data_IF_236428362063
#
_entry.id   IF_236428362063
#
_cell.length_a   1.000
_cell.length_b   1.000
_cell.length_c   1.000
_cell.angle_alpha   90.00
_cell.angle_beta   90.00
_cell.angle_gamma   90.00
#
_symmetry.space_group_name_H-M   'P 1'
#
loop_
_entity.id
_entity.type
_entity.pdbx_description
1 polymer ?
#
# COMPACT_ATOMS: atom_id res chain seq x y z
N UNK A 1 3.52 -15.27 -9.72
CA UNK A 1 2.56 -14.83 -9.48
C UNK A 1 2.10 -14.53 -7.97
N UNK A 2 2.65 -14.82 -7.32
CA UNK A 2 2.80 -14.21 -5.80
C UNK A 2 3.17 -12.80 -5.99
N UNK A 3 4.04 -12.37 -6.45
CA UNK A 3 4.40 -10.90 -6.79
C UNK A 3 3.64 -10.04 -7.25
N UNK A 4 2.61 -10.42 -8.21
CA UNK A 4 1.80 -9.86 -8.67
C UNK A 4 0.66 -9.86 -8.11
N UNK A 5 0.28 -10.84 -7.28
CA UNK A 5 -0.21 -10.39 -6.53
C UNK A 5 -0.28 -9.43 -5.59
N UNK A 6 1.09 -9.56 -4.81
CA UNK A 6 1.64 -8.84 -3.59
C UNK A 6 1.27 -7.01 -4.18
N UNK A 7 2.34 -6.88 -5.25
CA UNK A 7 1.90 -5.64 -5.77
C UNK A 7 0.11 -5.15 -5.71
N UNK A 8 -0.84 -5.74 -6.47
CA UNK A 8 -2.09 -5.72 -6.50
C UNK A 8 -2.28 -5.24 -5.39
N UNK A 9 -2.50 -6.44 -4.20
CA UNK A 9 -2.31 -5.77 -2.64
C UNK A 9 -2.31 -4.52 -2.25
N UNK A 10 -0.76 -4.16 -2.74
CA UNK A 10 0.09 -2.90 -1.98
C UNK A 10 -1.34 -1.94 -2.84
N UNK A 11 -1.56 -1.90 -3.75
CA UNK A 11 -1.95 -0.90 -4.62
C UNK A 11 -3.64 -1.06 -4.28
N UNK A 12 -3.82 -2.30 -3.68
CA UNK A 12 -5.63 -1.74 -2.91
C UNK A 12 -5.65 -1.08 -1.50
N UNK A 13 -4.49 -1.16 -1.03
CA UNK A 13 -4.12 -0.66 0.17
C UNK A 13 -4.08 1.22 0.04
N UNK A 14 -3.49 1.73 -1.06
CA UNK A 14 -3.68 3.04 -1.66
C UNK A 14 -5.18 3.49 -1.60
N UNK A 15 -5.95 2.56 -2.37
CA UNK A 15 -7.26 2.49 -2.37
C UNK A 15 -8.21 2.59 -1.05
N UNK A 16 -7.93 1.72 -0.47
CA UNK A 16 -8.62 1.54 0.23
C UNK A 16 -8.07 3.11 1.82
N UNK A 17 -6.82 3.14 1.65
CA UNK A 17 -6.34 4.16 2.41
C UNK A 17 -6.65 5.32 2.09
N UNK A 18 -7.08 5.68 0.87
CA UNK A 18 -7.74 7.31 0.27
C UNK A 18 -9.33 6.98 0.96
N UNK A 19 -10.09 5.87 -0.01
CA UNK A 19 -11.30 5.99 0.26
C UNK A 19 -11.63 5.84 2.02
N UNK A 20 -10.69 5.56 2.87
CA UNK A 20 -11.27 5.95 4.37
C UNK A 20 -10.98 6.94 4.41
N UNK A 21 -9.85 8.29 4.22
CA UNK A 21 -9.95 9.37 4.53
C UNK A 21 -11.24 10.04 3.85
N UNK A 22 -11.89 9.80 2.40
CA UNK A 22 -12.94 10.58 1.94
C UNK A 22 -14.19 10.32 3.13
N UNK A 23 -13.74 8.81 3.96
CA UNK A 23 -14.86 8.16 4.21
C UNK A 23 -15.50 9.61 5.64
N UNK A 24 -14.57 10.07 6.17
CA UNK A 24 -14.22 11.43 7.58
C UNK A 24 -14.95 10.47 8.36
N UNK A 25 -14.19 9.17 8.89
CA UNK A 25 -14.51 8.47 10.01
C UNK A 25 -15.15 7.99 10.21
N UNK A 26 -15.38 7.23 8.74
CA UNK A 26 -16.45 6.15 8.30
C UNK A 26 -18.02 6.57 8.17
N UNK A 27 -18.30 8.03 8.86
CA UNK A 27 -19.19 8.83 8.21
C UNK A 27 -20.38 9.03 7.43
N UNK A 28 -19.80 8.66 6.11
CA UNK A 28 -19.79 8.57 4.61
C UNK A 28 -19.93 7.27 3.97
N UNK A 29 -21.38 6.75 3.73
CA UNK A 29 -21.56 5.47 3.48
C UNK A 29 -20.87 5.06 2.12
N UNK A 30 -20.89 5.43 1.05
CA UNK A 30 -20.09 5.24 -0.13
C UNK A 30 -18.17 4.99 0.30
N UNK A 31 -17.78 6.13 0.73
CA UNK A 31 -16.15 5.58 0.62
C UNK A 31 -15.55 4.84 2.20
N UNK A 32 -16.38 4.75 3.21
CA UNK A 32 -17.08 3.51 3.67
C UNK A 32 -17.10 2.29 3.31
N UNK A 33 -17.72 2.29 2.55
CA UNK A 33 -18.10 0.80 1.42
C UNK A 33 -16.81 0.17 0.55
N UNK A 34 -16.42 1.32 -0.11
CA UNK A 34 -15.22 1.15 -0.85
C UNK A 34 -14.02 0.96 -0.19
N UNK A 35 -13.97 1.38 1.70
CA UNK A 35 -12.88 1.09 2.05
C UNK A 35 -12.84 -0.29 2.14
N UNK A 36 -13.84 -1.28 2.44
CA UNK A 36 -13.87 -2.89 3.62
C UNK A 36 -13.70 -3.15 2.49
N UNK A 37 -14.34 -2.82 1.03
CA UNK A 37 -14.38 -3.96 0.04
C UNK A 37 -12.77 -4.02 -0.71
N UNK A 38 -12.31 -2.98 -0.89
CA UNK A 38 -10.97 -2.87 -1.71
C UNK A 38 -9.46 -3.10 -0.27
N UNK A 39 -9.99 -2.74 1.06
CA UNK A 39 -9.38 -3.85 2.15
C UNK A 39 -9.21 -5.74 2.40
N UNK A 40 -10.57 -6.40 2.45
CA UNK A 40 -10.21 -7.38 2.48
C UNK A 40 -10.08 -7.98 0.89
N UNK A 41 -10.27 -7.46 -0.40
CA UNK A 41 -9.89 -7.70 -1.47
C UNK A 41 -7.65 -7.97 -1.29
N UNK A 42 -7.41 -6.92 -0.90
CA UNK A 42 -5.80 -6.16 -0.55
C UNK A 42 -5.21 -7.68 0.55
N UNK A 43 -6.38 -7.68 1.69
CA UNK A 43 -5.74 -8.66 2.42
C UNK A 43 -5.57 -10.58 1.93
N UNK A 44 -6.99 -10.39 0.93
CA UNK A 44 -7.00 -11.64 0.76
C UNK A 44 -5.61 -11.93 -0.31
N UNK A 45 -5.59 -10.91 -0.97
CA UNK A 45 -4.30 -11.18 -2.30
C UNK A 45 -3.14 -11.17 -1.25
N UNK A 46 -2.87 -10.46 -0.45
CA UNK A 46 -1.66 -10.62 0.89
C UNK A 46 -1.63 -12.03 1.43
N UNK A 47 -2.83 -12.44 1.68
CA UNK A 47 -2.40 -13.84 2.20
C UNK A 47 -1.93 -15.17 1.00
N UNK A 48 -2.94 -14.77 -0.14
CA UNK A 48 -2.30 -15.61 -1.26
C UNK A 48 -0.81 -15.69 -1.29
N UNK A 49 -0.30 -14.08 -1.45
CA UNK A 49 1.26 -14.12 -1.82
C UNK A 49 1.85 -14.44 -0.76
N UNK A 50 1.52 -14.98 0.59
CA UNK A 50 2.20 -15.31 1.40
C UNK A 50 2.03 -17.06 1.62
N UNK A 51 1.32 -17.74 0.65
CA UNK A 51 1.65 -18.71 0.38
C UNK A 51 3.10 -18.94 -0.52
N UNK A 52 3.75 -18.10 -0.75
CA UNK A 52 4.98 -18.70 -1.75
C UNK A 52 6.11 -17.62 -1.14
N UNK A 53 5.49 -16.72 -0.65
CA UNK A 53 6.40 -15.60 -0.31
C UNK A 53 6.68 -15.73 1.55
N UNK A 54 8.02 -15.52 2.02
CA UNK A 54 7.89 -15.14 3.35
C UNK A 54 7.34 -14.18 4.30
N UNK A 55 6.53 -14.20 5.57
CA UNK A 55 6.07 -13.19 6.04
C UNK A 55 6.63 -11.70 5.66
N UNK A 56 8.24 -11.70 6.24
CA UNK A 56 8.76 -10.44 6.44
C UNK A 56 8.79 -9.69 4.74
N UNK A 57 8.99 -10.42 4.01
CA UNK A 57 9.23 -9.92 2.63
C UNK A 57 8.06 -9.79 2.07
N UNK A 58 7.05 -10.81 2.30
CA UNK A 58 5.18 -10.18 1.61
C UNK A 58 4.92 -9.03 2.56
N UNK A 59 4.90 -9.00 3.61
CA UNK A 59 4.34 -7.87 4.54
C UNK A 59 4.92 -6.80 4.20
N UNK A 60 6.61 -6.27 4.67
CA UNK A 60 7.08 -5.25 4.18
C UNK A 60 7.28 -4.75 2.83
N UNK A 61 6.69 -5.62 1.75
CA UNK A 61 6.85 -5.12 0.55
C UNK A 61 5.18 -4.42 -0.07
N UNK A 62 4.62 -5.06 0.48
CA UNK A 62 2.74 -4.74 0.70
C UNK A 62 3.16 -3.20 1.47
N UNK A 63 2.80 -3.21 2.42
CA UNK A 63 2.77 -2.16 3.75
C UNK A 63 3.95 -0.73 2.80
N UNK A 64 4.88 -1.24 2.41
CA UNK A 64 6.02 -0.55 1.95
C UNK A 64 5.15 0.46 0.47
N UNK A 65 4.28 -0.59 -0.07
CA UNK A 65 3.73 -0.05 -1.31
C UNK A 65 2.63 0.72 -1.14
N UNK A 66 1.68 0.33 0.06
CA UNK A 66 0.80 1.49 0.09
C UNK A 66 1.33 2.64 1.27
N UNK A 67 2.40 2.56 1.58
CA UNK A 67 2.68 3.85 2.03
C UNK A 67 2.89 5.12 1.28
N UNK A 68 4.08 4.14 0.16
CA UNK A 68 4.48 5.04 -0.68
C UNK A 68 3.72 5.64 -1.98
N UNK A 69 2.37 4.88 -2.03
CA UNK A 69 1.10 4.78 -2.82
C UNK A 69 0.42 5.86 -2.08
N UNK A 70 -0.20 5.99 -0.87
CA UNK A 70 -0.49 6.96 -0.19
C UNK A 70 0.19 8.20 0.01
N UNK A 71 1.24 8.41 0.33
CA UNK A 71 2.26 9.53 0.33
C UNK A 71 1.86 10.68 -0.97
N UNK A 72 1.99 9.42 -2.29
CA UNK A 72 1.90 10.38 -3.74
C UNK A 72 0.49 10.77 -3.50
N UNK A 73 -0.99 10.09 -3.53
CA UNK A 73 -1.75 10.28 -3.27
C UNK A 73 -2.48 11.51 -2.42
N UNK A 74 -1.78 11.58 -1.38
CA UNK A 74 -2.10 12.80 -0.19
C UNK A 74 -1.66 14.22 -1.12
N UNK A 75 -0.42 13.98 -1.71
CA UNK A 75 0.57 14.83 -2.10
C UNK A 75 -0.82 15.23 -3.72
N UNK A 76 -1.12 14.66 -4.39
CA UNK A 76 -1.23 14.87 -5.42
C UNK A 76 -2.95 15.18 -5.47
N UNK A 77 -3.78 14.54 -4.82
CA UNK A 77 -4.97 14.53 -5.00
C UNK A 77 -5.33 15.45 -3.81
N UNK A 78 -4.89 14.69 -2.34
CA UNK A 78 -5.48 15.82 -1.36
C UNK A 78 -4.39 17.04 -0.93
N UNK A 79 -3.56 17.44 -1.62
CA UNK A 79 -2.80 18.77 -1.96
C UNK A 79 -2.11 18.77 -0.23
N UNK A 80 -1.65 17.31 0.42
CA UNK A 80 -0.62 17.84 1.46
C UNK A 80 0.78 18.40 0.89
N UNK A 81 1.14 18.80 2.46
CA UNK A 81 2.50 19.31 2.07
C UNK A 81 3.70 18.42 1.35
N UNK A 82 4.49 19.37 0.68
CA UNK A 82 5.82 18.31 0.31
C UNK A 82 7.30 19.02 0.97
N UNK A 83 7.30 18.43 1.43
CA UNK A 83 8.81 18.47 1.85
C UNK A 83 10.53 17.68 1.25
N UNK A 84 11.25 18.19 1.20
CA UNK A 84 12.63 17.51 1.44
C UNK A 84 12.85 16.32 2.08
N UNK A 85 12.38 16.53 3.36
CA UNK A 85 12.69 15.66 4.28
C UNK A 85 11.56 14.25 4.23
N UNK A 86 10.24 14.59 3.56
CA UNK A 86 9.06 13.63 3.21
C UNK A 86 9.64 12.94 2.04
N UNK A 87 9.82 13.81 1.05
CA UNK A 87 10.39 13.08 -0.39
C UNK A 87 11.90 12.45 0.18
N UNK A 88 12.61 12.36 0.72
CA UNK A 88 13.56 11.25 1.16
C UNK A 88 13.36 10.52 1.73
N UNK A 89 11.99 10.54 2.84
CA UNK A 89 11.81 9.38 3.86
C UNK A 89 11.20 8.38 2.42
N UNK A 90 10.49 8.99 1.31
CA UNK A 90 9.43 8.63 0.48
C UNK A 90 10.61 7.31 -0.48
N UNK A 91 11.63 8.37 -0.85
CA UNK A 91 12.87 7.52 -1.57
C UNK A 91 13.43 6.67 -0.65
N UNK A 92 13.41 6.37 0.15
CA UNK A 92 14.48 5.57 1.42
C UNK A 92 13.31 4.12 1.17
N UNK A 93 12.45 4.51 1.37
CA UNK A 93 11.08 3.18 1.46
C UNK A 93 10.92 2.66 0.12
N UNK A 94 11.12 3.12 -0.81
CA UNK A 94 11.14 2.59 -2.29
C UNK A 94 12.86 1.56 -2.49
N UNK A 95 13.40 2.62 -1.99
CA UNK A 95 14.62 1.71 -2.45
C UNK A 95 15.26 0.38 -1.48
N UNK A 96 14.34 0.52 -0.11
CA UNK A 96 13.81 -0.69 0.79
C UNK A 96 13.46 -1.71 -0.05
N UNK A 97 12.35 -1.04 -0.62
CA UNK A 97 11.41 -2.35 -1.49
C UNK A 97 12.38 -2.90 -3.06
N UNK A 98 12.80 -1.91 -3.03
CA UNK A 98 13.65 -2.62 -4.41
C UNK A 98 14.52 -3.74 -3.83
N UNK A 99 15.49 -3.15 -3.08
CA UNK A 99 16.47 -3.92 -2.14
C UNK A 99 15.66 -5.77 -1.78
N UNK A 100 14.46 -5.16 -0.74
CA UNK A 100 13.78 -6.88 -0.90
C UNK A 100 13.01 -7.42 -1.82
N UNK A 101 13.22 -6.85 -3.45
CA UNK A 101 12.72 -7.95 -4.24
C UNK A 101 14.07 -8.31 -4.54
N UNK A 102 14.70 -7.35 -4.89
CA UNK A 102 16.52 -8.32 -5.63
C UNK A 102 17.31 -9.07 -4.63
N UNK A 103 16.59 -8.68 -3.24
CA UNK A 103 17.54 -9.90 -2.51
C UNK A 103 16.45 -10.91 -2.12
N UNK A 104 15.45 -11.19 -2.35
CA UNK A 104 14.09 -12.57 -1.92
C UNK A 104 15.00 -13.49 -3.37
N UNK A 105 14.61 -14.65 -2.78
CA UNK A 105 14.75 -15.79 -3.19
C UNK A 105 13.94 -16.05 -4.68
N UNK A 106 12.75 -15.42 -4.32
CA UNK A 106 11.43 -15.37 -4.84
C UNK A 106 11.35 -14.98 -6.14
#
# INVERSE_FOLDING_TARGET
MAWIALTVAGILEVVWAYAMKLSDGFSRPVPTIVTFVAMFLSFGLLAYAMKSLPLGTAYTVWTGIGAVGAFVVGIVVLGEAVTVVRVLAAVLIVSGLVLMKVSSPA
#
